data_IF_373590958034
#
_entry.id   IF_373590958034
#
_cell.length_a   1.000
_cell.length_b   1.000
_cell.length_c   1.000
_cell.angle_alpha   90.00
_cell.angle_beta   90.00
_cell.angle_gamma   90.00
#
_symmetry.space_group_name_H-M   'P 1'
#
loop_
_entity.id
_entity.type
_entity.pdbx_description
1 polymer ?
#
# COMPACT_ATOMS: atom_id res chain seq x y z
N UNK A 1 18.43 -4.50 -11.43
CA UNK A 1 20.00 -5.15 -11.05
C UNK A 1 20.86 -4.84 -10.15
N UNK A 2 20.80 -3.47 -9.01
CA UNK A 2 21.23 -3.52 -8.22
C UNK A 2 20.61 -4.32 -6.65
N UNK A 3 19.46 -4.14 -7.00
CA UNK A 3 18.18 -5.13 -5.66
C UNK A 3 18.53 -6.50 -6.43
N UNK A 4 18.49 -6.83 -7.55
CA UNK A 4 18.73 -8.54 -7.14
C UNK A 4 19.48 -8.83 -6.53
N UNK A 5 20.93 -8.07 -6.71
CA UNK A 5 22.11 -8.91 -5.94
C UNK A 5 22.08 -8.07 -4.30
N UNK A 6 21.79 -7.51 -3.98
CA UNK A 6 21.57 -7.12 -2.57
C UNK A 6 20.83 -8.32 -1.78
N UNK A 7 19.40 -8.86 -2.71
CA UNK A 7 18.98 -9.75 -2.06
C UNK A 7 19.86 -11.33 -1.42
N UNK A 8 20.87 -11.42 -2.52
CA UNK A 8 21.99 -12.04 -2.28
C UNK A 8 22.74 -11.54 -1.42
N UNK A 9 23.12 -10.38 -1.11
CA UNK A 9 24.18 -10.15 -0.26
C UNK A 9 23.90 -10.17 1.16
N UNK A 10 22.81 -9.96 1.70
CA UNK A 10 22.00 -10.17 2.77
C UNK A 10 21.88 -11.95 3.33
N UNK A 11 22.06 -12.49 2.38
CA UNK A 11 22.45 -14.29 2.37
C UNK A 11 23.78 -14.96 2.72
N UNK A 12 24.93 -13.81 2.35
CA UNK A 12 26.55 -14.33 2.47
C UNK A 12 26.90 -14.80 3.98
N UNK A 13 26.07 -15.36 4.88
CA UNK A 13 26.57 -16.79 5.80
C UNK A 13 26.14 -17.81 5.36
N UNK A 14 26.99 -18.94 5.83
CA UNK A 14 27.63 -20.24 5.18
C UNK A 14 26.46 -21.23 5.64
N UNK A 15 25.10 -20.43 6.38
CA UNK A 15 24.55 -21.40 6.73
C UNK A 15 23.00 -21.43 6.76
N UNK A 16 22.53 -20.38 5.46
CA UNK A 16 21.18 -20.65 5.00
C UNK A 16 21.18 -21.69 4.28
N UNK A 17 19.99 -22.34 4.11
CA UNK A 17 19.24 -23.65 3.80
C UNK A 17 18.03 -23.24 2.71
N UNK A 18 18.04 -22.39 2.93
CA UNK A 18 16.83 -21.75 1.76
C UNK A 18 17.03 -22.51 -0.10
N UNK A 19 16.17 -22.86 -0.51
CA UNK A 19 15.74 -23.07 -1.74
C UNK A 19 16.08 -22.03 -2.58
N UNK A 20 17.42 -22.16 -3.72
CA UNK A 20 17.49 -21.54 -4.54
C UNK A 20 16.00 -20.65 -5.58
N UNK A 21 14.57 -21.53 -5.66
CA UNK A 21 13.67 -20.79 -6.10
C UNK A 21 12.85 -19.37 -5.02
N UNK A 22 13.20 -20.22 -3.69
CA UNK A 22 13.03 -19.15 -3.04
C UNK A 22 13.63 -17.72 -2.97
N UNK A 23 15.18 -18.28 -2.87
CA UNK A 23 15.82 -16.91 -3.02
C UNK A 23 15.32 -16.00 -4.32
N UNK A 24 15.56 -16.11 -5.33
CA UNK A 24 15.15 -15.62 -6.19
C UNK A 24 13.82 -15.13 -6.14
N UNK A 25 12.74 -15.68 -6.01
CA UNK A 25 11.35 -15.41 -5.64
C UNK A 25 11.32 -14.24 -4.71
N UNK A 26 11.78 -13.96 -3.52
CA UNK A 26 11.93 -13.43 -2.44
C UNK A 26 12.88 -12.22 -2.93
N UNK A 27 13.73 -12.07 -4.03
CA UNK A 27 14.48 -11.09 -4.73
C UNK A 27 14.03 -10.47 -5.84
N UNK A 28 12.77 -11.49 -6.72
CA UNK A 28 12.13 -10.71 -7.73
C UNK A 28 10.54 -10.18 -6.94
N UNK A 29 10.26 -10.43 -5.81
CA UNK A 29 8.88 -9.77 -5.11
C UNK A 29 9.82 -8.19 -4.65
N UNK A 30 11.07 -7.95 -4.78
CA UNK A 30 11.32 -6.25 -4.45
C UNK A 30 11.48 -5.75 -6.17
N UNK A 31 11.15 -6.46 -6.99
CA UNK A 31 11.02 -5.90 -8.33
C UNK A 31 8.95 -6.04 -8.43
N UNK A 32 8.61 -6.67 -8.24
CA UNK A 32 7.24 -6.74 -8.60
C UNK A 32 6.16 -5.39 -7.41
N UNK A 33 6.83 -5.36 -6.42
CA UNK A 33 6.59 -4.37 -5.80
C UNK A 33 7.23 -2.59 -6.15
N UNK A 34 7.52 -2.49 -7.29
CA UNK A 34 7.52 -1.44 -8.26
C UNK A 34 6.75 -1.44 -9.78
N UNK A 35 6.06 -2.30 -9.70
CA UNK A 35 5.00 -2.59 -10.56
C UNK A 35 5.09 -3.46 -11.88
N UNK A 36 6.60 -4.20 -11.71
CA UNK A 36 6.87 -4.82 -12.92
C UNK A 36 6.75 -6.13 -13.04
N UNK A 37 6.08 -7.08 -12.26
CA UNK A 37 4.81 -8.44 -12.14
C UNK A 37 3.66 -8.64 -12.65
N UNK A 38 3.08 -8.23 -13.96
CA UNK A 38 1.94 -8.80 -14.02
C UNK A 38 1.38 -10.72 -13.98
N UNK A 39 0.99 -10.98 -12.41
CA UNK A 39 0.47 -12.02 -12.69
C UNK A 39 -0.59 -12.21 -13.67
N UNK A 40 -1.76 -11.82 -13.80
CA UNK A 40 -2.62 -12.14 -14.60
C UNK A 40 -1.92 -12.48 -16.09
N UNK A 41 -0.78 -12.16 -16.17
CA UNK A 41 -0.61 -12.34 -17.77
C UNK A 41 0.13 -14.40 -17.68
N UNK A 42 -0.18 -15.12 -16.51
CA UNK A 42 0.74 -15.63 -16.24
C UNK A 42 -0.66 -16.97 -16.19
N UNK A 43 0.26 -18.54 -16.63
CA UNK A 43 -0.97 -19.34 -16.72
C UNK A 43 -1.55 -20.14 -15.82
N UNK A 44 -2.45 -21.05 -15.79
CA UNK A 44 -2.45 -22.40 -14.78
C UNK A 44 -1.82 -23.50 -15.14
N UNK A 45 -0.99 -24.30 -14.03
CA UNK A 45 -0.31 -25.28 -14.19
C UNK A 45 0.85 -24.95 -13.48
N UNK A 46 1.87 -25.98 -13.72
CA UNK A 46 3.35 -25.99 -13.00
C UNK A 46 3.28 -26.33 -11.70
N UNK A 47 4.18 -25.98 -10.86
CA UNK A 47 4.07 -26.40 -9.43
C UNK A 47 4.95 -24.96 -8.66
N UNK A 48 4.06 -24.82 -7.27
CA UNK A 48 4.64 -23.37 -6.54
C UNK A 48 6.30 -23.25 -6.39
N UNK A 49 7.03 -24.24 -6.63
CA UNK A 49 8.47 -24.31 -6.31
C UNK A 49 9.11 -24.33 -7.73
N UNK A 50 8.61 -24.25 -8.84
CA UNK A 50 9.42 -24.44 -10.08
C UNK A 50 10.08 -22.94 -10.55
N UNK A 51 9.96 -21.99 -9.68
CA UNK A 51 10.89 -20.88 -10.16
C UNK A 51 10.06 -19.72 -11.00
N UNK A 52 9.81 -20.03 -11.48
CA UNK A 52 8.91 -19.57 -12.91
C UNK A 52 7.37 -18.81 -12.28
N UNK A 53 6.51 -19.80 -11.34
CA UNK A 53 5.71 -19.35 -10.28
C UNK A 53 5.65 -18.74 -9.29
N UNK A 54 6.92 -19.11 -8.91
CA UNK A 54 7.61 -19.02 -7.45
C UNK A 54 6.98 -17.61 -6.77
N UNK A 55 7.47 -16.45 -7.83
CA UNK A 55 6.71 -15.05 -7.38
C UNK A 55 5.54 -14.53 -6.90
N UNK A 56 5.08 -15.57 -8.32
CA UNK A 56 3.61 -15.03 -8.29
C UNK A 56 2.79 -15.48 -7.08
N UNK A 57 3.37 -16.27 -6.82
CA UNK A 57 2.99 -17.53 -5.30
C UNK A 57 3.04 -16.61 -4.62
N UNK A 58 4.07 -16.22 -4.11
CA UNK A 58 4.79 -15.77 -3.27
C UNK A 58 4.04 -14.03 -3.01
N UNK A 59 3.96 -13.16 -3.97
CA UNK A 59 3.42 -12.30 -4.36
C UNK A 59 1.79 -12.51 -3.62
N UNK A 60 1.13 -13.44 -4.19
CA UNK A 60 -0.31 -13.70 -3.99
C UNK A 60 -0.75 -14.34 -2.64
N UNK A 61 0.50 -14.72 -1.69
CA UNK A 61 0.22 -14.99 -0.22
C UNK A 61 0.37 -13.81 0.18
N UNK A 62 1.49 -12.66 -0.12
CA UNK A 62 1.15 -11.64 0.69
C UNK A 62 -0.09 -10.83 0.10
N UNK A 63 -0.55 -10.89 -0.37
CA UNK A 63 -1.92 -9.94 -1.13
C UNK A 63 -2.60 -10.75 -0.27
N UNK A 64 -3.20 -11.57 -0.30
CA UNK A 64 -4.29 -12.65 0.42
C UNK A 64 -4.25 -13.39 1.48
N UNK A 65 -3.01 -13.70 1.99
CA UNK A 65 -3.25 -14.58 3.05
C UNK A 65 -2.17 -14.20 4.28
N UNK A 66 -1.17 -13.09 4.24
CA UNK A 66 -0.45 -12.50 4.95
C UNK A 66 0.54 -11.84 4.47
N UNK A 67 0.23 -10.86 4.59
CA UNK A 67 1.60 -9.46 4.47
C UNK A 67 3.24 -9.37 4.57
N UNK A 68 3.14 -10.14 6.04
CA UNK A 68 4.46 -10.11 6.30
C UNK A 68 4.97 -12.01 6.07
N UNK A 69 4.35 -12.81 5.07
CA UNK A 69 5.03 -14.35 5.08
C UNK A 69 6.14 -14.25 4.48
N UNK A 70 6.75 -13.20 3.86
CA UNK A 70 7.99 -13.06 2.95
C UNK A 70 9.17 -13.50 4.16
N UNK A 71 8.50 -11.76 4.69
CA UNK A 71 9.80 -11.70 5.74
C UNK A 71 10.01 -13.02 6.51
N UNK A 72 8.80 -13.94 7.34
CA UNK A 72 8.81 -14.99 7.77
C UNK A 72 9.43 -16.33 7.06
N UNK A 73 9.11 -16.21 6.05
CA UNK A 73 9.77 -17.81 5.25
C UNK A 73 11.30 -17.10 5.13
N UNK A 74 12.03 -15.85 4.60
CA UNK A 74 13.15 -15.06 4.66
C UNK A 74 13.92 -15.19 6.03
N UNK A 75 13.09 -15.35 7.16
CA UNK A 75 13.90 -15.29 8.56
C UNK A 75 13.96 -16.77 8.82
N UNK A 76 12.91 -17.74 7.81
CA UNK A 76 13.31 -19.08 8.43
C UNK A 76 14.41 -19.49 7.96
N UNK A 77 15.82 -19.37 7.81
CA UNK A 77 16.79 -19.75 7.10
C UNK A 77 17.44 -20.74 6.86
N UNK A 78 17.42 -21.11 8.48
CA UNK A 78 17.81 -22.44 9.38
C UNK A 78 17.00 -23.77 9.13
N UNK A 79 17.45 -25.16 8.69
CA UNK A 79 16.67 -26.09 8.33
C UNK A 79 15.15 -25.60 8.34
N UNK A 80 15.43 -25.09 6.51
CA UNK A 80 14.14 -24.78 5.81
C UNK A 80 13.03 -25.81 5.80
N UNK A 81 11.70 -25.48 6.08
CA UNK A 81 10.91 -26.97 5.38
C UNK A 81 9.59 -26.01 4.98
N UNK A 82 8.47 -26.58 4.27
CA UNK A 82 7.48 -26.04 3.82
C UNK A 82 6.72 -25.80 5.06
N UNK A 83 6.75 -25.99 5.81
CA UNK A 83 5.93 -26.53 7.09
C UNK A 83 6.05 -24.76 8.17
N UNK A 84 6.34 -24.32 7.19
CA UNK A 84 6.33 -22.47 7.50
C UNK A 84 5.17 -22.53 7.24
N UNK A 85 4.51 -22.48 5.64
CA UNK A 85 3.39 -22.26 5.82
C UNK A 85 2.36 -22.67 6.10
N UNK A 86 2.32 -24.24 6.69
CA UNK A 86 1.32 -24.65 7.89
C UNK A 86 1.75 -24.09 8.85
N UNK A 87 2.42 -23.31 9.15
CA UNK A 87 2.95 -22.61 11.20
C UNK A 87 1.99 -21.33 10.86
N UNK A 88 2.24 -20.37 9.78
CA UNK A 88 2.02 -19.12 9.49
C UNK A 88 0.89 -19.14 8.67
N UNK A 89 0.10 -20.08 7.78
CA UNK A 89 -1.03 -19.89 7.56
C UNK A 89 -2.18 -20.36 8.02
N UNK A 90 -1.71 -21.48 8.76
CA UNK A 90 -2.44 -22.71 8.81
C UNK A 90 -2.83 -24.04 7.41
N UNK A 91 -2.11 -23.55 6.67
CA UNK A 91 -2.57 -24.39 5.42
C UNK A 91 -1.34 -24.85 5.03
N UNK A 92 -1.36 -26.06 3.95
CA UNK A 92 -0.49 -26.32 3.71
C UNK A 92 0.19 -25.74 2.37
N UNK A 93 1.30 -26.06 1.96
CA UNK A 93 1.84 -25.11 0.58
C UNK A 93 0.49 -25.72 -0.68
N UNK A 94 0.40 -26.82 -0.65
CA UNK A 94 -0.18 -27.69 -1.96
C UNK A 94 -1.66 -27.27 -1.50
N UNK A 95 -2.34 -26.81 -0.61
CA UNK A 95 -3.60 -26.15 -0.54
C UNK A 95 -3.76 -25.11 -0.94
N UNK A 96 -2.60 -24.41 -0.84
CA UNK A 96 -2.47 -22.99 -0.71
C UNK A 96 -1.89 -22.48 -2.46
N UNK A 97 -1.39 -23.38 -3.25
CA UNK A 97 -1.37 -23.35 -4.47
C UNK A 97 -2.03 -23.53 -5.29
N UNK A 98 -3.06 -24.61 -5.11
CA UNK A 98 -4.71 -25.33 -5.60
C UNK A 98 -5.56 -23.65 -5.47
N UNK A 99 -5.40 -22.69 -4.35
CA UNK A 99 -6.12 -21.37 -4.56
C UNK A 99 -5.57 -20.74 -5.19
N UNK A 100 -4.30 -20.14 -5.38
CA UNK A 100 -3.75 -19.56 -6.20
C UNK A 100 -4.03 -19.82 -7.61
N UNK A 101 -3.80 -21.07 -8.42
CA UNK A 101 -4.37 -21.58 -9.66
C UNK A 101 -6.04 -21.38 -9.70
N UNK A 102 -6.63 -21.34 -8.55
CA UNK A 102 -7.94 -20.88 -8.80
C UNK A 102 -8.20 -19.28 -8.63
N UNK A 103 -7.22 -18.65 -8.73
CA UNK A 103 -7.50 -16.87 -8.16
C UNK A 103 -7.05 -16.23 -9.82
N UNK A 104 -6.79 -17.05 -10.82
CA UNK A 104 -6.47 -16.82 -11.98
C UNK A 104 -8.06 -16.30 -12.57
N UNK A 105 -8.42 -15.28 -12.25
CA UNK A 105 -9.85 -14.55 -12.95
C UNK A 105 -9.69 -14.75 -14.60
N UNK A 106 -10.72 -14.44 -15.43
CA UNK A 106 -10.64 -14.78 -16.23
C UNK A 106 -10.06 -13.72 -17.13
N UNK A 107 -10.31 -12.24 -16.67
CA UNK A 107 -9.72 -11.26 -16.63
C UNK A 107 -8.77 -10.31 -15.72
N UNK A 108 -7.97 -10.13 -16.34
CA UNK A 108 -7.44 -8.95 -15.26
C UNK A 108 -8.01 -8.29 -14.44
N UNK A 109 -8.13 -7.12 -13.14
CA UNK A 109 -8.88 -6.53 -12.62
C UNK A 109 -8.61 -5.54 -12.83
N UNK A 110 -9.73 -4.98 -14.16
CA UNK A 110 -9.13 -3.46 -14.54
C UNK A 110 -9.34 -2.45 -12.48
N UNK A 111 -8.27 -1.85 -12.92
CA UNK A 111 -7.89 -1.08 -11.77
C UNK A 111 -8.96 0.22 -12.00
N UNK A 112 -10.02 0.96 -10.82
CA UNK A 112 -10.81 1.89 -11.10
C UNK A 112 -9.71 3.03 -11.74
N UNK A 113 -10.16 3.80 -12.44
CA UNK A 113 -9.33 5.52 -12.79
C UNK A 113 -8.50 5.83 -11.79
N UNK A 114 -9.69 5.66 -10.80
CA UNK A 114 -9.48 6.39 -9.43
C UNK A 114 -9.99 5.48 -8.05
N UNK A 115 -9.23 5.36 -6.96
CA UNK A 115 -9.52 4.91 -5.99
C UNK A 115 -11.13 5.52 -5.03
N UNK A 116 -12.13 4.22 -4.76
CA UNK A 116 -13.14 4.51 -3.91
C UNK A 116 -12.92 5.20 -2.77
N UNK A 117 -13.19 6.38 -2.46
CA UNK A 117 -13.03 7.16 -1.30
C UNK A 117 -14.36 7.43 -0.41
N UNK A 118 -14.30 7.04 0.89
CA UNK A 118 -15.16 7.11 2.15
C UNK A 118 -14.45 8.23 2.82
N UNK A 119 -15.51 9.32 3.14
CA UNK A 119 -15.07 10.72 4.53
C UNK A 119 -15.39 10.18 5.57
N UNK A 120 -15.27 10.61 7.09
CA UNK A 120 -15.70 10.95 7.98
C UNK A 120 -16.88 11.80 8.08
N UNK A 121 -17.09 12.52 7.05
CA UNK A 121 -18.13 13.82 7.21
C UNK A 121 -17.73 14.22 5.88
N UNK A 122 -18.64 15.83 5.37
CA UNK A 122 -18.71 16.02 4.28
C UNK A 122 -19.60 17.48 4.64
N UNK A 123 -19.71 18.77 3.94
CA UNK A 123 -20.39 19.33 4.16
C UNK A 123 -20.75 20.39 2.72
N UNK A 124 -21.75 19.34 1.86
CA UNK A 124 -22.32 19.93 0.84
C UNK A 124 -23.62 21.08 0.58
N UNK A 125 -23.04 21.73 -0.58
CA UNK A 125 -22.84 20.74 -1.94
C UNK A 125 -21.27 21.12 -2.49
N UNK A 126 -20.46 22.27 -1.44
CA UNK A 126 -19.61 22.82 -2.04
C UNK A 126 -18.56 22.20 -0.94
N UNK A 127 -18.41 21.10 -0.47
CA UNK A 127 -17.61 20.32 0.62
C UNK A 127 -18.04 18.48 0.11
N UNK A 128 -17.80 17.85 -0.58
CA UNK A 128 -17.93 16.91 -0.37
C UNK A 128 -17.00 16.00 -0.94
N UNK A 129 -16.73 14.40 -0.73
CA UNK A 129 -15.55 14.25 -1.15
C UNK A 129 -14.96 13.66 -1.90
N UNK A 130 -15.94 13.91 -3.23
CA UNK A 130 -15.02 14.18 -4.59
C UNK A 130 -14.49 14.68 -4.77
N UNK A 131 -14.31 16.32 -4.23
CA UNK A 131 -13.55 17.31 -4.33
C UNK A 131 -11.93 17.28 -3.56
N UNK A 132 -12.29 15.79 -2.86
CA UNK A 132 -10.59 15.70 -2.47
C UNK A 132 -9.27 15.11 -3.43
N UNK A 133 -10.24 14.43 -4.01
CA UNK A 133 -9.38 13.55 -5.52
C UNK A 133 -9.97 13.92 -6.82
N UNK A 134 -10.28 15.27 -7.10
CA UNK A 134 -10.78 15.52 -8.45
C UNK A 134 -9.64 15.88 -9.41
N UNK A 135 -8.93 16.53 -8.69
CA UNK A 135 -7.32 16.99 -9.41
C UNK A 135 -7.33 18.24 -9.81
N UNK A 136 -8.64 19.12 -9.04
CA UNK A 136 -9.51 20.71 -9.21
C UNK A 136 -8.83 20.86 -7.66
N UNK A 137 -7.44 21.90 -7.65
CA UNK A 137 -6.96 22.74 -6.81
C UNK A 137 -8.35 23.86 -6.01
N UNK A 138 -9.07 23.55 -7.16
CA UNK A 138 -10.37 25.03 -6.47
C UNK A 138 -11.33 24.53 -6.04
N UNK A 139 -11.58 23.19 -5.86
CA UNK A 139 -12.89 22.42 -5.28
C UNK A 139 -12.00 22.24 -3.58
N UNK A 140 -13.25 21.83 -2.78
CA UNK A 140 -12.22 21.25 -1.59
C UNK A 140 -13.44 20.30 -1.13
N UNK A 141 -12.93 19.45 -0.46
CA UNK A 141 -13.43 18.77 0.52
C UNK A 141 -13.61 19.53 2.03
N UNK A 142 -14.57 19.24 2.98
CA UNK A 142 -14.92 19.91 3.88
C UNK A 142 -15.57 18.92 5.34
N UNK A 143 -15.28 19.25 6.37
CA UNK A 143 -15.93 18.80 7.45
C UNK A 143 -16.91 19.83 8.40
N UNK A 144 -17.57 19.23 9.42
CA UNK A 144 -18.47 20.48 9.93
C UNK A 144 -17.75 20.19 11.69
N UNK A 145 -16.65 19.61 11.34
CA UNK A 145 -15.68 18.81 12.81
C UNK A 145 -14.55 19.67 12.38
N UNK A 146 -13.53 20.14 13.47
CA UNK A 146 -12.12 20.67 13.36
C UNK A 146 -11.25 19.31 13.00
N UNK A 147 -11.89 17.96 12.72
CA UNK A 147 -10.82 16.95 12.13
C UNK A 147 -12.11 15.96 11.58
N UNK A 148 -11.19 15.16 10.64
CA UNK A 148 -11.69 14.27 9.77
C UNK A 148 -10.43 13.41 9.08
N UNK A 149 -11.54 12.26 8.71
CA UNK A 149 -10.75 11.39 7.91
C UNK A 149 -11.22 11.14 6.48
N UNK A 150 -10.29 10.44 4.97
CA UNK A 150 -10.37 10.52 4.00
C UNK A 150 -9.83 8.67 4.38
N UNK A 151 -10.51 7.88 3.50
CA UNK A 151 -10.31 6.62 3.33
C UNK A 151 -10.49 6.45 1.63
N UNK A 152 -8.92 5.51 0.98
CA UNK A 152 -8.73 5.81 -0.23
C UNK A 152 -9.03 3.95 -0.13
N UNK A 153 -9.85 3.51 -0.96
CA UNK A 153 -9.41 2.09 -1.67
C UNK A 153 -9.15 1.99 -3.16
N UNK A 154 -8.24 1.72 -3.43
CA UNK A 154 -7.46 1.10 -4.46
C UNK A 154 -8.49 -0.54 -5.28
N UNK A 155 -8.98 -1.07 -4.02
CA UNK A 155 -9.36 -2.32 -4.51
C UNK A 155 -8.24 -3.41 -5.02
N UNK A 156 -7.09 -3.23 -4.81
CA UNK A 156 -5.99 -4.15 -4.79
C UNK A 156 -5.11 -3.17 -4.17
N UNK A 157 -3.83 -3.74 -3.29
CA UNK A 157 -2.77 -3.29 -3.00
C UNK A 157 -1.57 -2.68 -4.03
N UNK A 158 -1.79 -1.09 -3.65
CA UNK A 158 -1.29 -0.37 -4.61
C UNK A 158 -0.11 0.10 -3.66
N UNK A 159 1.09 0.40 -4.57
CA UNK A 159 2.45 0.65 -4.04
C UNK A 159 2.14 2.40 -3.50
N UNK A 160 2.67 3.16 -2.86
CA UNK A 160 2.61 4.48 -2.88
C UNK A 160 3.49 5.18 -1.62
N UNK A 161 4.54 5.95 -1.99
CA UNK A 161 5.83 6.17 -1.56
C UNK A 161 6.06 7.55 -1.63
N UNK A 162 4.75 8.53 -1.73
CA UNK A 162 4.39 9.80 -1.12
C UNK A 162 3.28 10.43 -1.51
N UNK A 163 2.98 11.07 -0.91
CA UNK A 163 1.56 12.22 -0.78
C UNK A 163 1.63 13.03 -0.59
N UNK A 164 0.74 14.17 -1.56
CA UNK A 164 1.08 15.50 -0.98
C UNK A 164 -0.85 15.83 -0.70
N UNK A 165 -0.70 16.93 0.28
CA UNK A 165 -2.28 17.65 0.66
C UNK A 165 -1.86 18.82 0.13
N UNK A 166 -3.19 19.67 -0.76
CA UNK A 166 -3.06 20.98 -1.20
C UNK A 166 -3.89 21.77 -0.01
N UNK A 167 -3.53 22.97 0.29
CA UNK A 167 -4.37 23.89 0.82
C UNK A 167 -5.81 24.01 -0.09
N UNK A 168 -7.08 23.90 0.57
CA UNK A 168 -8.17 24.53 -0.17
C UNK A 168 -8.18 25.85 -0.50
N UNK A 169 -9.11 26.48 -1.49
CA UNK A 169 -9.57 27.75 -1.76
C UNK A 169 -9.62 29.19 -1.17
N UNK A 170 -10.06 28.32 0.42
CA UNK A 170 -11.22 29.44 1.16
C UNK A 170 -10.06 29.95 2.42
N UNK A 171 -10.91 29.19 3.35
CA UNK A 171 -10.20 29.66 4.73
C UNK A 171 -9.31 28.96 5.19
N UNK A 172 -8.17 29.84 5.60
CA UNK A 172 -6.85 29.50 6.39
C UNK A 172 -6.94 28.41 7.86
N UNK A 173 -7.98 28.87 8.70
CA UNK A 173 -7.95 28.65 9.84
C UNK A 173 -8.94 27.46 9.89
N UNK A 174 -9.04 26.81 9.04
CA UNK A 174 -9.73 25.20 8.36
C UNK A 174 -8.98 24.27 8.00
N UNK A 175 -7.58 24.72 7.99
CA UNK A 175 -6.37 23.69 6.77
C UNK A 175 -6.31 23.12 7.48
N UNK A 176 -5.59 21.52 7.79
CA UNK A 176 -4.88 20.41 8.30
C UNK A 176 -3.70 21.32 8.55
N UNK A 177 -3.43 20.89 10.36
CA UNK A 177 -2.29 21.03 11.08
C UNK A 177 -1.29 19.92 11.44
N UNK A 178 -2.10 18.56 11.77
CA UNK A 178 -1.74 17.69 11.87
C UNK A 178 -2.42 16.52 10.97
N UNK A 179 -1.48 15.49 11.11
CA UNK A 179 -2.07 14.10 10.06
C UNK A 179 -1.43 13.30 10.43
N UNK A 180 -2.05 11.58 10.55
CA UNK A 180 -1.46 10.23 10.50
C UNK A 180 -2.23 9.81 8.99
N UNK A 181 -0.68 9.44 8.49
CA UNK A 181 -1.23 8.56 7.34
C UNK A 181 -1.10 6.90 7.62
N UNK A 182 -2.03 6.11 7.63
CA UNK A 182 -2.20 4.71 7.69
C UNK A 182 -2.25 3.97 6.09
N UNK A 183 -1.58 2.35 6.43
CA UNK A 183 -2.13 1.76 5.66
C UNK A 183 -2.81 0.54 5.95
N UNK A 184 -3.63 -0.67 5.40
CA UNK A 184 -4.22 -1.62 5.55
C UNK A 184 -4.59 -2.38 4.30
N UNK A 185 -4.33 -3.85 4.41
CA UNK A 185 -4.58 -4.81 3.65
C UNK A 185 -6.54 -4.87 3.69
N UNK A 186 -7.09 -4.59 4.85
CA UNK A 186 -8.31 -5.51 5.43
C UNK A 186 -9.37 -4.71 5.44
N UNK A 187 -8.78 -3.24 5.57
CA UNK A 187 -9.78 -2.22 5.81
C UNK A 187 -9.83 -2.29 7.46
N UNK A 188 -9.11 -2.94 8.22
CA UNK A 188 -8.92 -3.09 9.92
C UNK A 188 -8.06 -3.40 10.68
N UNK A 189 -7.17 -3.37 10.00
CA UNK A 189 -5.58 -3.50 10.87
C UNK A 189 -4.89 -2.53 9.90
N UNK A 190 -4.46 -1.68 10.96
CA UNK A 190 -3.76 -0.36 10.20
C UNK A 190 -2.19 0.13 10.38
N UNK A 191 -1.46 -0.14 9.55
CA UNK A 191 -0.10 0.36 9.77
C UNK A 191 0.34 1.61 9.29
N UNK A 192 1.32 1.72 10.46
CA UNK A 192 1.45 3.55 10.68
C UNK A 192 2.44 3.58 9.85
N UNK A 193 2.10 4.88 8.57
CA UNK A 193 3.20 5.28 7.41
C UNK A 193 4.19 6.56 7.57
N UNK A 194 3.12 7.08 7.95
CA UNK A 194 3.68 8.81 8.46
C UNK A 194 2.85 9.83 9.36
N UNK A 195 3.10 10.78 9.58
CA UNK A 195 2.56 11.47 11.04
C UNK A 195 3.42 12.90 10.60
N UNK A 196 2.41 14.06 10.42
CA UNK A 196 3.04 15.33 10.67
C UNK A 196 1.68 16.12 11.90
N UNK A 197 2.69 17.20 12.40
CA UNK A 197 2.31 18.19 13.55
C UNK A 197 3.23 19.39 12.93
N UNK A 198 2.04 20.54 13.48
CA UNK A 198 2.14 21.46 13.43
C UNK A 198 2.39 22.15 11.82
N UNK A 199 1.75 21.60 10.48
CA UNK A 199 2.19 22.55 9.47
C UNK A 199 1.32 23.21 8.99
N UNK A 200 2.05 24.32 8.29
CA UNK A 200 1.44 24.95 8.10
C UNK A 200 1.22 25.48 6.33
N UNK A 201 0.25 25.72 5.58
CA UNK A 201 -0.24 26.53 4.59
C UNK A 201 0.02 28.07 3.95
N UNK A 202 1.24 28.98 3.11
CA UNK A 202 1.09 30.02 3.24
C UNK A 202 0.00 30.88 1.98
N UNK A 203 0.25 30.04 1.29
CA UNK A 203 -0.69 30.62 0.05
C UNK A 203 -2.03 29.30 0.02
N UNK A 204 -3.09 29.63 -0.40
CA UNK A 204 -4.18 28.88 -0.99
C UNK A 204 -3.54 28.18 -2.13
N UNK A 205 -4.57 27.06 -2.38
CA UNK A 205 -3.69 26.14 -3.36
C UNK A 205 -2.24 25.53 -3.28
N UNK A 206 -1.89 25.99 -2.18
CA UNK A 206 -0.61 25.38 -1.73
C UNK A 206 -0.72 23.83 -1.55
N UNK A 207 0.01 23.05 -2.75
CA UNK A 207 -0.03 21.88 -2.65
C UNK A 207 1.85 21.33 -1.74
N UNK A 208 1.90 20.91 -0.86
CA UNK A 208 2.99 20.41 0.05
C UNK A 208 3.13 18.73 -0.50
N UNK A 209 3.84 18.45 -1.19
CA UNK A 209 4.61 16.98 -1.00
C UNK A 209 5.55 16.09 0.05
N UNK A 210 5.09 14.78 0.15
CA UNK A 210 5.84 14.22 1.86
C UNK A 210 6.03 12.75 1.11
N UNK A 211 7.60 12.39 1.30
CA UNK A 211 8.11 10.98 0.93
C UNK A 211 7.68 10.15 2.15
N UNK A 212 7.28 9.15 2.08
CA UNK A 212 7.30 8.22 3.11
C UNK A 212 8.48 7.65 3.40
N UNK A 213 9.04 7.01 4.53
CA UNK A 213 10.05 6.71 4.93
C UNK A 213 10.92 5.69 3.97
N UNK A 214 11.68 5.10 3.29
CA UNK A 214 12.25 3.86 2.62
C UNK A 214 12.14 2.65 3.38
N UNK A 215 12.17 2.73 4.91
CA UNK A 215 12.43 1.55 5.14
C UNK A 215 11.15 0.64 5.82
N UNK A 216 10.02 1.05 5.86
CA UNK A 216 8.43 0.62 5.66
C UNK A 216 8.89 -1.01 5.13
N UNK A 217 8.67 -2.03 5.97
CA UNK A 217 8.72 -2.86 4.74
C UNK A 217 7.49 -3.22 4.31
N UNK A 218 6.37 -2.62 4.37
CA UNK A 218 4.64 -3.23 3.76
C UNK A 218 4.04 -1.40 3.15
N UNK A 219 4.77 -1.81 2.10
CA UNK A 219 3.92 -0.09 1.09
C UNK A 219 3.27 -0.10 0.26
N UNK A 220 2.51 -1.85 0.09
CA UNK A 220 1.37 -1.89 -0.99
C UNK A 220 0.27 -2.28 -0.12
N UNK A 221 -0.72 -1.01 0.49
CA UNK A 221 -1.84 -0.89 0.97
C UNK A 221 -3.04 -1.23 -0.39
N UNK A 222 -4.11 -1.53 0.10
CA UNK A 222 -5.51 -1.76 -0.70
C UNK A 222 -6.00 -0.10 0.01
N UNK A 223 -6.45 -0.47 1.34
CA UNK A 223 -6.64 1.02 1.96
C UNK A 223 -5.75 2.00 2.54
N UNK A 224 -5.61 2.84 2.16
CA UNK A 224 -5.41 4.16 2.69
C UNK A 224 -5.87 5.25 3.69
N UNK A 225 -5.68 5.60 4.66
CA UNK A 225 -6.48 6.10 5.24
C UNK A 225 -5.84 7.54 5.99
N UNK A 226 -5.99 8.82 6.05
CA UNK A 226 -5.69 9.95 6.37
C UNK A 226 -6.40 10.44 7.31
N UNK A 227 -5.86 10.82 8.05
CA UNK A 227 -6.82 11.32 9.52
C UNK A 227 -5.94 12.44 10.05
N UNK A 228 -6.90 13.63 9.76
CA UNK A 228 -6.45 14.83 9.96
C UNK A 228 -7.35 15.97 10.99
N UNK A 229 -6.35 16.37 11.12
CA UNK A 229 -6.67 17.65 12.46
C UNK A 229 -6.20 19.33 12.71
N UNK A 230 -7.39 19.90 12.50
CA UNK A 230 -6.75 21.84 12.39
C UNK A 230 -6.78 21.52 13.98
N UNK A 231 -6.41 22.65 14.00
CA UNK A 231 -5.89 23.58 15.85
C UNK A 231 -7.21 24.45 15.77
N UNK A 232 -8.04 24.60 15.32
CA UNK A 232 -8.97 25.81 15.63
C UNK A 232 -9.93 25.71 14.89
N UNK A 233 -11.46 26.48 15.08
CA UNK A 233 -12.78 26.65 14.42
C UNK A 233 -13.51 25.38 14.47
N UNK A 234 -14.45 25.23 13.89
CA UNK A 234 -15.37 24.31 14.02
C UNK A 234 -15.07 23.04 12.57
N UNK A 235 -14.68 23.90 12.04
CA UNK A 235 -14.38 23.12 10.10
C UNK A 235 -12.90 22.55 10.03
N UNK A 236 -12.76 21.65 9.25
CA UNK A 236 -11.45 21.07 8.61
C UNK A 236 -11.80 21.13 6.97
N UNK A 237 -10.74 21.74 6.25
CA UNK A 237 -10.89 21.39 4.67
C UNK A 237 -9.41 20.92 3.76
N UNK A 238 -9.63 20.91 2.45
CA UNK A 238 -8.72 19.92 1.96
C UNK A 238 -9.10 20.23 0.41
N UNK A 239 -7.71 20.90 0.05
CA UNK A 239 -8.13 20.83 -1.74
C UNK A 239 -7.89 19.87 -2.47
N UNK A 240 -6.97 18.90 -2.38
CA UNK A 240 -6.77 18.12 -2.90
C UNK A 240 -5.75 17.27 -1.86
N UNK A 241 -6.01 15.73 -2.43
CA UNK A 241 -5.14 14.88 -1.55
C UNK A 241 -4.69 13.75 -2.81
N UNK A 242 -3.12 13.55 -3.15
CA UNK A 242 -2.64 12.67 -4.17
C UNK A 242 -1.58 11.94 -3.32
N UNK A 243 -2.35 10.29 -3.32
CA UNK A 243 -0.96 9.81 -3.30
C UNK A 243 -0.41 9.23 -4.17
N UNK A 244 0.85 8.93 -4.67
CA UNK A 244 1.90 8.68 -5.75
C UNK A 244 2.89 7.72 -5.34
N UNK A 245 3.21 6.91 -6.63
CA UNK A 245 4.17 6.40 -6.44
C UNK A 245 5.37 6.79 -7.48
N UNK A 246 6.16 7.88 -6.96
CA UNK A 246 7.13 8.52 -7.90
C UNK A 246 8.48 7.69 -7.76
N UNK A 247 8.84 7.36 -8.89
CA UNK A 247 9.82 6.89 -8.68
C UNK A 247 10.71 8.33 -9.14
N UNK A 248 12.10 8.12 -8.47
CA UNK A 248 12.65 9.39 -8.46
C UNK A 248 14.25 8.65 -9.18
#
# INVERSE_FOLDING_TARGET
MLYHELGHLYQYNSQSTLPGYLTEGVADMARSVYGYNDRYTEKKGGTWDDGQHTDNFLLWLTENKHAGILRIINASQVNWTEDVFKTVLGEDVDSLWDQYQQSFAPTKPTLPPFPEITVSGENAPNGIKEYAIDGDNNTKWQTTENRGWLELNYGVPTFINSYAITAANDLKEADPKNWTLRGSHDGINWTWLDMKENVTFVNRNQKNTYYLNPHIVDRAFQYYRLELQNNRGDKLQVGEVILSNIQS
#
